data_IF_618898182851
#
_entry.id   IF_618898182851
#
_cell.length_a   1.000
_cell.length_b   1.000
_cell.length_c   1.000
_cell.angle_alpha   90.00
_cell.angle_beta   90.00
_cell.angle_gamma   90.00
#
_symmetry.space_group_name_H-M   'P 1'
#
loop_
_entity.id
_entity.type
_entity.pdbx_description
1 polymer ?
#
# COMPACT_ATOMS: atom_id res chain seq x y z
N UNK A 1 7.13 3.72 26.40
CA UNK A 1 7.46 3.19 24.88
C UNK A 1 8.03 1.41 25.39
N UNK A 2 8.28 0.86 26.43
CA UNK A 2 9.02 -0.50 27.04
C UNK A 2 7.53 -1.83 26.91
N UNK A 3 6.68 -1.30 27.24
CA UNK A 3 6.07 -3.09 27.34
C UNK A 3 5.52 -3.67 26.20
N UNK A 4 4.99 -2.71 25.00
CA UNK A 4 4.82 -3.15 23.84
C UNK A 4 5.74 -4.02 23.12
N UNK A 5 7.18 -3.65 22.70
CA UNK A 5 8.21 -4.13 22.33
C UNK A 5 8.90 -5.33 23.24
N UNK A 6 8.51 -5.25 24.31
CA UNK A 6 9.22 -6.45 25.02
C UNK A 6 8.22 -7.56 24.88
N UNK A 7 6.80 -7.30 25.05
CA UNK A 7 5.42 -8.88 25.06
C UNK A 7 5.42 -9.07 23.82
N UNK A 8 5.85 -8.26 22.39
CA UNK A 8 5.08 -8.65 21.12
C UNK A 8 6.65 -8.92 20.06
N UNK A 9 7.98 -8.63 20.90
CA UNK A 9 9.14 -8.78 19.95
C UNK A 9 8.87 -10.46 19.38
N UNK A 10 9.89 -10.91 18.49
CA UNK A 10 10.87 -9.92 17.51
C UNK A 10 9.52 -8.93 16.36
N UNK A 11 9.88 -7.89 16.22
CA UNK A 11 9.24 -7.10 14.85
C UNK A 11 9.42 -7.37 13.53
N UNK A 12 8.72 -7.77 13.06
CA UNK A 12 9.32 -8.01 11.54
C UNK A 12 9.07 -6.39 10.81
N UNK A 13 9.51 -6.50 9.81
CA UNK A 13 9.67 -5.16 8.38
C UNK A 13 9.34 -6.20 6.99
N UNK A 14 8.75 -5.72 6.45
CA UNK A 14 9.30 -5.84 4.83
C UNK A 14 9.76 -5.44 4.47
N UNK A 15 10.33 -4.32 4.44
CA UNK A 15 11.34 -3.58 3.62
C UNK A 15 12.64 -2.78 4.74
N UNK A 16 14.17 -1.99 3.82
CA UNK A 16 15.10 -1.87 4.71
C UNK A 16 14.72 -0.28 5.02
N UNK A 17 14.84 0.54 5.67
CA UNK A 17 14.36 1.50 5.95
C UNK A 17 15.50 2.56 6.87
N UNK A 18 16.93 1.98 7.27
CA UNK A 18 17.75 2.72 7.70
C UNK A 18 18.94 2.00 7.29
N UNK A 19 20.10 2.82 7.00
CA UNK A 19 21.26 2.64 6.24
C UNK A 19 22.09 1.03 7.36
N UNK A 20 21.59 1.65 8.46
CA UNK A 20 22.24 0.60 9.34
C UNK A 20 21.56 -0.96 9.54
N UNK A 21 20.08 -0.88 8.72
CA UNK A 21 19.36 -2.61 8.68
C UNK A 21 20.44 -3.42 7.80
N UNK A 22 20.42 -4.60 8.03
CA UNK A 22 20.76 -5.45 7.19
C UNK A 22 20.41 -5.52 5.63
N UNK A 23 21.58 -5.52 5.19
CA UNK A 23 21.23 -5.58 3.21
C UNK A 23 19.97 -6.68 3.07
N UNK A 24 19.39 -6.68 2.07
CA UNK A 24 18.26 -7.48 1.82
C UNK A 24 18.33 -7.60 0.03
N UNK A 25 18.00 -8.85 -0.66
CA UNK A 25 18.13 -8.60 -1.84
C UNK A 25 16.49 -8.28 -2.53
N UNK A 26 15.96 -7.62 -3.41
CA UNK A 26 15.12 -7.24 -3.89
C UNK A 26 14.39 -8.48 -4.00
N UNK A 27 14.71 -9.21 -4.50
CA UNK A 27 14.02 -10.94 -5.06
C UNK A 27 13.61 -11.40 -3.87
N UNK A 28 13.82 -11.44 -2.98
CA UNK A 28 14.14 -12.26 -1.64
C UNK A 28 13.14 -11.25 -1.02
N UNK A 29 12.85 -10.14 -1.06
CA UNK A 29 11.58 -9.21 -0.28
C UNK A 29 10.39 -9.40 -1.08
N UNK A 30 10.57 -9.27 -2.78
CA UNK A 30 9.18 -9.71 -2.93
C UNK A 30 8.80 -10.98 -3.12
N UNK A 31 9.39 -11.81 -3.02
CA UNK A 31 8.92 -13.39 -2.76
C UNK A 31 8.11 -13.42 -1.32
N UNK A 32 9.02 -13.10 -0.43
CA UNK A 32 8.60 -13.36 0.83
C UNK A 32 6.70 -12.45 0.71
N UNK A 33 7.12 -11.02 0.56
CA UNK A 33 5.70 -10.39 0.74
C UNK A 33 4.58 -11.41 -0.22
N UNK A 34 4.51 -11.90 -1.35
CA UNK A 34 3.94 -12.68 -2.16
C UNK A 34 3.83 -13.77 -1.37
N UNK A 35 4.51 -14.20 -0.95
CA UNK A 35 4.42 -15.33 -0.39
C UNK A 35 3.09 -15.62 0.97
N UNK A 36 3.61 -14.23 1.95
CA UNK A 36 2.57 -14.18 2.62
C UNK A 36 1.55 -13.57 1.96
N UNK A 37 1.16 -13.02 0.97
CA UNK A 37 -0.16 -12.94 0.75
C UNK A 37 -1.17 -13.96 0.05
N UNK A 38 0.18 -15.43 -0.47
CA UNK A 38 -0.66 -16.07 -0.78
C UNK A 38 -0.97 -17.33 -0.09
N UNK A 39 -0.10 -16.92 0.99
CA UNK A 39 -0.68 -18.26 2.42
C UNK A 39 -1.78 -17.82 3.02
N UNK A 40 -2.11 -16.34 3.07
CA UNK A 40 -3.33 -15.89 3.82
C UNK A 40 -4.36 -15.96 2.61
N UNK A 41 -4.35 -15.87 1.56
CA UNK A 41 -5.05 -16.23 0.69
C UNK A 41 -6.04 -17.90 0.66
N UNK A 42 -4.63 -19.01 0.94
CA UNK A 42 -4.82 -20.24 1.03
C UNK A 42 -5.69 -20.42 2.20
N UNK A 43 -5.21 -19.76 3.34
CA UNK A 43 -6.21 -19.93 4.79
C UNK A 43 -7.09 -19.91 4.59
N UNK A 44 -7.26 -18.43 4.26
CA UNK A 44 -9.09 -18.18 3.85
C UNK A 44 -9.82 -19.03 2.84
N UNK A 45 -9.12 -19.49 1.64
CA UNK A 45 -9.63 -20.39 1.00
C UNK A 45 -10.43 -21.90 1.80
N UNK A 46 -9.33 -22.38 3.04
CA UNK A 46 -9.05 -23.28 3.42
C UNK A 46 -10.26 -23.61 4.89
N UNK A 47 -10.80 -21.93 5.46
CA UNK A 47 -11.52 -21.72 5.89
C UNK A 47 -13.05 -21.67 5.54
N UNK A 48 -13.08 -21.72 4.32
CA UNK A 48 -14.45 -22.04 3.45
C UNK A 48 -14.90 -20.21 2.68
N UNK A 49 -14.04 -19.20 2.37
CA UNK A 49 -14.32 -18.71 2.21
C UNK A 49 -13.97 -18.50 0.45
N UNK A 50 -15.32 -18.07 -0.40
CA UNK A 50 -15.79 -17.78 -1.56
C UNK A 50 -15.84 -16.66 -2.58
N UNK A 51 -15.03 -15.52 -1.89
CA UNK A 51 -14.93 -14.46 -2.42
C UNK A 51 -13.76 -14.11 -3.33
N UNK A 52 -13.73 -12.91 -3.95
CA UNK A 52 -12.63 -12.65 -4.53
C UNK A 52 -11.79 -11.60 -3.38
N UNK A 53 -10.67 -11.74 -3.50
CA UNK A 53 -9.45 -10.63 -2.71
C UNK A 53 -9.42 -9.46 -3.74
N UNK A 54 -10.15 -8.55 -3.01
CA UNK A 54 -11.20 -7.15 -4.12
C UNK A 54 -10.12 -5.94 -3.32
N UNK A 55 -9.41 -6.12 -2.71
CA UNK A 55 -8.17 -4.53 -1.88
C UNK A 55 -7.60 -4.85 -1.17
N UNK A 56 -6.67 -4.15 -0.92
CA UNK A 56 -5.23 -4.32 0.19
C UNK A 56 -5.47 -3.17 1.03
N UNK A 57 -4.97 -3.63 1.99
CA UNK A 57 -5.36 -2.78 3.19
C UNK A 57 -3.63 -2.27 3.87
N UNK A 58 -3.02 -1.54 4.16
CA UNK A 58 -1.44 -1.19 4.40
C UNK A 58 -1.44 -0.03 5.40
N UNK A 59 -0.67 -0.33 6.25
CA UNK A 59 -0.24 0.67 7.20
C UNK A 59 1.46 0.52 6.97
N UNK A 60 1.92 1.82 7.35
CA UNK A 60 3.33 2.80 7.14
C UNK A 60 4.05 2.09 5.80
N UNK A 61 4.93 1.33 6.38
CA UNK A 61 5.99 0.33 4.83
C UNK A 61 4.62 -0.82 4.62
N UNK A 62 3.40 -1.28 5.09
CA UNK A 62 2.70 -1.86 4.55
C UNK A 62 1.73 -1.09 3.38
N UNK A 63 1.43 0.45 3.82
CA UNK A 63 0.86 1.16 2.40
C UNK A 63 1.55 1.42 1.56
N UNK A 64 3.05 1.99 1.84
CA UNK A 64 3.92 1.58 0.39
C UNK A 64 3.91 0.19 -0.09
N UNK A 65 4.08 -0.88 0.72
CA UNK A 65 3.98 -2.37 -0.35
C UNK A 65 2.70 -2.27 -0.89
N UNK A 66 1.50 -1.82 -0.68
CA UNK A 66 0.20 -2.37 -0.95
C UNK A 66 -0.21 -1.28 -2.19
N UNK A 67 0.37 0.57 -2.48
CA UNK A 67 0.26 1.16 -3.33
C UNK A 67 1.64 0.44 -4.61
N UNK A 68 2.81 -0.03 -4.11
CA UNK A 68 3.67 -0.64 -5.36
C UNK A 68 2.94 -1.69 -5.86
N UNK A 69 2.56 -2.82 -4.82
CA UNK A 69 1.44 -3.81 -5.65
C UNK A 69 0.35 -3.17 -6.93
N UNK A 70 -0.17 -2.31 -6.39
CA UNK A 70 -1.61 -1.89 -7.17
C UNK A 70 -1.14 -1.33 -8.35
N UNK A 71 -0.19 -0.31 -8.56
CA UNK A 71 0.77 0.21 -9.49
C UNK A 71 1.37 -1.00 -10.34
N UNK A 72 2.27 -1.73 -10.04
CA UNK A 72 2.68 -2.82 -10.81
C UNK A 72 1.40 -3.70 -11.26
N UNK A 73 0.34 -3.68 -10.91
CA UNK A 73 -0.57 -4.68 -11.43
C UNK A 73 -1.43 -3.86 -12.29
N UNK A 74 -1.59 -2.73 -12.33
CA UNK A 74 -1.99 -1.51 -13.07
C UNK A 74 -1.32 -1.40 -14.65
N UNK A 75 0.45 -2.02 -14.33
CA UNK A 75 1.40 -1.16 -15.08
C UNK A 75 0.83 -2.47 -16.05
N UNK A 76 1.29 -3.49 -15.70
CA UNK A 76 1.20 -5.29 -16.05
C UNK A 76 -0.10 -5.22 -17.20
N UNK A 77 -0.95 -4.82 -16.17
CA UNK A 77 -2.44 -5.14 -17.03
C UNK A 77 -2.62 -4.17 -18.30
N UNK A 78 -2.31 -2.98 -18.26
CA UNK A 78 -2.11 -1.69 -19.43
C UNK A 78 -1.13 -2.45 -20.56
N UNK A 79 0.25 -3.09 -20.14
CA UNK A 79 0.65 -3.76 -21.11
C UNK A 79 1.08 -5.01 -21.92
N UNK A 80 -0.04 -5.87 -21.08
CA UNK A 80 -0.11 -7.64 -21.35
C UNK A 80 -1.73 -7.99 -21.34
N UNK A 81 -2.27 -6.74 -21.27
CA UNK A 81 -4.00 -7.11 -21.11
C UNK A 81 -4.66 -7.77 -19.60
N UNK A 82 -5.80 -8.11 -19.24
CA UNK A 82 -5.92 -8.37 -18.11
C UNK A 82 -5.27 -9.77 -17.54
N UNK A 83 -5.07 -10.54 -18.47
CA UNK A 83 -3.93 -11.68 -17.79
C UNK A 83 -2.49 -11.67 -17.68
N UNK A 84 -1.98 -10.66 -17.70
CA UNK A 84 -0.84 -9.68 -17.79
C UNK A 84 -0.47 -10.03 -16.30
N UNK A 85 -1.58 -9.45 -15.31
CA UNK A 85 -1.02 -9.40 -14.06
C UNK A 85 -1.86 -10.59 -13.30
N UNK A 86 -1.25 -11.24 -12.43
CA UNK A 86 -1.70 -12.30 -11.45
C UNK A 86 -2.65 -12.12 -10.17
N UNK A 87 -2.56 -10.47 -10.23
CA UNK A 87 -3.76 -10.16 -9.50
C UNK A 87 -4.73 -9.09 -9.72
N UNK A 88 -5.99 -8.94 -9.17
CA UNK A 88 -7.06 -8.56 -9.51
C UNK A 88 -7.39 -7.17 -8.63
N UNK A 89 -6.62 -7.05 -7.76
CA UNK A 89 -7.07 -5.84 -6.51
C UNK A 89 -8.08 -4.74 -7.29
N UNK A 90 -9.15 -4.13 -6.43
CA UNK A 90 -9.94 -3.21 -7.37
C UNK A 90 -9.78 -2.01 -6.65
N UNK A 91 -9.08 -1.70 -5.12
CA UNK A 91 -8.95 -0.85 -4.72
C UNK A 91 -7.98 -0.84 -3.52
N UNK A 92 -7.22 -0.04 -2.73
CA UNK A 92 -5.98 0.15 -1.68
C UNK A 92 -6.50 0.91 -0.63
N UNK A 93 -6.44 0.57 0.35
CA UNK A 93 -6.36 1.51 1.75
C UNK A 93 -4.84 1.70 2.25
N UNK A 94 -4.42 3.12 2.04
CA UNK A 94 -3.18 3.04 2.66
C UNK A 94 -3.50 4.11 3.40
N UNK A 95 -2.75 3.37 4.76
CA UNK A 95 -2.65 4.00 6.34
C UNK A 95 -1.75 5.06 6.16
N UNK A 96 -0.86 6.13 6.44
CA UNK A 96 0.26 7.08 6.96
C UNK A 96 0.91 6.25 5.92
N UNK A 97 0.69 6.12 4.56
CA UNK A 97 1.96 5.54 3.83
C UNK A 97 2.92 6.46 3.39
N UNK A 98 3.95 6.49 2.62
CA UNK A 98 5.09 7.46 1.83
C UNK A 98 5.48 6.53 0.69
N UNK A 99 5.91 7.31 0.14
CA UNK A 99 7.12 7.54 -1.59
C UNK A 99 8.36 6.60 -0.81
N UNK A 100 9.50 6.44 -1.22
CA UNK A 100 9.03 6.20 -2.93
C UNK A 100 8.49 4.92 -2.94
N UNK A 101 7.57 4.57 -4.08
CA UNK A 101 7.00 3.64 -4.70
C UNK A 101 8.32 2.49 -5.13
N UNK A 102 7.92 1.15 -4.90
CA UNK A 102 8.73 0.32 -5.37
C UNK A 102 8.80 -0.85 -6.51
N UNK A 103 9.68 -0.96 -6.88
CA UNK A 103 9.43 -2.25 -8.05
C UNK A 103 9.63 -3.46 -7.47
N UNK A 104 7.93 -4.06 -8.05
CA UNK A 104 8.17 -5.40 -7.46
C UNK A 104 8.44 -6.76 -8.83
N UNK A 105 8.58 -6.37 -10.33
CA UNK A 105 8.86 -6.77 -11.25
C UNK A 105 9.71 -6.03 -12.25
N UNK A 106 10.95 -6.79 -12.63
CA UNK A 106 11.85 -6.23 -13.51
C UNK A 106 11.28 -5.96 -14.86
N UNK A 107 10.19 -6.77 -15.19
CA UNK A 107 9.63 -6.62 -16.34
C UNK A 107 8.78 -4.66 -16.07
N UNK A 108 8.90 -4.20 -15.61
CA UNK A 108 8.75 -3.07 -15.52
C UNK A 108 9.34 -2.18 -14.83
N UNK A 109 10.03 -1.44 -16.15
CA UNK A 109 11.10 -0.24 -15.31
C UNK A 109 10.47 0.95 -15.77
N UNK A 110 10.11 1.88 -14.32
CA UNK A 110 9.51 3.03 -14.65
C UNK A 110 10.41 3.93 -13.45
N UNK A 111 10.98 5.08 -14.17
CA UNK A 111 11.02 6.74 -13.15
C UNK A 111 10.45 6.80 -11.92
N UNK A 112 11.55 6.71 -10.94
CA UNK A 112 10.30 7.09 -9.97
C UNK A 112 10.27 5.68 -9.08
N UNK A 113 10.23 4.71 -9.63
CA UNK A 113 10.03 3.40 -8.80
C UNK A 113 11.72 3.12 -8.19
N UNK A 114 11.96 2.77 -6.90
CA UNK A 114 13.22 2.34 -6.28
C UNK A 114 12.93 0.35 -6.13
N UNK A 115 14.07 -0.08 -6.64
CA UNK A 115 14.72 -1.11 -5.91
C UNK A 115 14.04 -1.57 -4.47
N UNK A 116 13.69 -2.64 -4.15
CA UNK A 116 13.24 -3.19 -2.70
C UNK A 116 14.61 -3.34 -2.02
N UNK A 117 15.42 -3.50 -2.32
CA UNK A 117 16.91 -3.29 -1.87
C UNK A 117 17.37 -2.35 -1.63
N UNK A 118 17.24 -1.27 -2.72
CA UNK A 118 17.90 0.08 -2.66
C UNK A 118 16.95 0.87 -1.09
N UNK A 119 16.03 0.58 -0.74
CA UNK A 119 15.40 1.49 0.37
C UNK A 119 16.03 1.89 1.54
N UNK A 120 16.54 2.62 2.32
CA UNK A 120 17.13 3.26 3.42
C UNK A 120 18.72 3.76 3.00
N UNK A 121 19.12 3.70 1.38
CA UNK A 121 20.46 3.83 1.23
C UNK A 121 20.73 6.15 1.24
N UNK A 122 21.59 6.13 1.87
CA UNK A 122 21.67 7.59 1.85
C UNK A 122 21.68 7.84 -0.05
N UNK A 123 20.91 8.88 0.25
CA UNK A 123 20.69 9.78 -1.89
C UNK A 123 20.23 9.41 -2.44
N UNK A 124 18.82 8.30 -2.06
CA UNK A 124 17.86 8.26 -2.89
C UNK A 124 16.59 9.11 -2.79
N UNK A 125 16.62 9.92 -1.83
CA UNK A 125 15.57 10.92 -1.12
C UNK A 125 15.12 12.02 -2.08
N UNK A 126 16.04 12.05 -3.49
CA UNK A 126 15.96 12.58 -4.70
C UNK A 126 15.70 12.41 -5.71
N UNK A 127 14.96 11.18 -5.95
CA UNK A 127 14.11 10.55 -7.18
C UNK A 127 13.32 11.35 -7.60
N UNK A 128 13.31 11.96 -8.76
CA UNK A 128 12.28 13.01 -9.11
C UNK A 128 11.13 11.81 -9.84
N UNK A 129 9.69 11.94 -8.83
CA UNK A 129 8.85 11.42 -9.39
C UNK A 129 7.97 11.78 -10.09
N UNK A 130 8.19 12.74 -10.95
CA UNK A 130 7.45 13.32 -12.21
C UNK A 130 7.41 12.81 -13.18
N UNK A 131 8.23 11.74 -13.95
CA UNK A 131 7.62 10.79 -14.56
C UNK A 131 7.28 9.46 -14.35
N UNK A 132 7.04 9.08 -12.81
CA UNK A 132 6.44 8.17 -12.37
C UNK A 132 5.23 7.90 -12.90
N UNK A 133 4.73 6.69 -13.35
CA UNK A 133 3.25 6.33 -13.67
C UNK A 133 1.85 6.74 -12.59
N UNK A 134 1.62 7.13 -12.76
CA UNK A 134 0.15 7.47 -11.34
C UNK A 134 -0.76 6.79 -11.78
N UNK A 135 -1.12 5.89 -10.12
CA UNK A 135 -1.60 4.85 -9.46
C UNK A 135 -3.26 5.42 -10.16
N UNK A 136 -4.04 4.78 -11.28
CA UNK A 136 -5.51 5.01 -11.29
C UNK A 136 -6.31 4.16 -10.64
N UNK A 137 -5.58 2.57 -10.18
CA UNK A 137 -6.70 2.26 -8.85
C UNK A 137 -7.40 2.46 -8.32
N UNK A 138 -8.70 2.80 -7.63
CA UNK A 138 -8.85 3.94 -6.26
C UNK A 138 -8.45 3.27 -5.24
N UNK A 139 -7.68 4.19 -4.92
CA UNK A 139 -6.81 4.58 -3.37
C UNK A 139 -8.16 5.23 -2.15
N UNK A 140 -7.64 4.81 -1.14
CA UNK A 140 -8.51 5.90 -0.03
C UNK A 140 -7.07 6.01 1.37
N UNK A 141 -7.07 7.31 0.80
CA UNK A 141 -5.64 7.32 2.10
C UNK A 141 -6.04 8.18 3.26
N UNK A 142 -5.36 7.40 4.40
CA UNK A 142 -5.73 7.93 6.03
C UNK A 142 -4.36 8.98 6.42
N UNK A 143 -4.72 9.67 6.85
CA UNK A 143 -3.98 10.57 7.14
C UNK A 143 -4.41 10.90 8.83
N UNK A 144 -3.04 11.17 9.71
CA UNK A 144 -3.27 11.59 11.08
C UNK A 144 -2.14 12.95 10.86
N UNK A 145 -3.63 13.72 11.47
CA UNK A 145 -2.86 15.38 11.35
C UNK A 145 -2.02 15.68 12.29
N UNK A 146 -1.73 15.14 13.57
CA UNK A 146 -0.44 15.17 13.92
C UNK A 146 0.32 14.31 13.93
N UNK A 147 0.41 13.57 12.74
CA UNK A 147 1.71 12.77 12.16
C UNK A 147 3.00 13.25 12.02
N UNK A 148 4.25 13.71 12.09
CA UNK A 148 5.14 13.78 11.92
C UNK A 148 5.97 13.76 10.90
N UNK A 149 5.33 12.78 9.67
CA UNK A 149 5.28 12.48 8.28
C UNK A 149 4.35 12.61 7.50
N UNK A 150 3.02 13.46 8.10
CA UNK A 150 1.91 13.79 7.82
C UNK A 150 2.08 14.54 6.12
N UNK A 151 3.45 15.40 5.55
CA UNK A 151 3.95 16.25 4.21
C UNK A 151 4.57 14.70 3.68
N UNK A 152 5.03 13.55 3.79
CA UNK A 152 5.68 12.44 3.33
C UNK A 152 4.22 11.79 2.44
N UNK A 153 3.27 11.65 3.73
CA UNK A 153 2.04 10.77 3.50
C UNK A 153 1.12 11.89 1.96
N UNK A 154 0.80 13.01 2.14
CA UNK A 154 0.25 13.43 1.05
C UNK A 154 1.10 13.68 -0.01
N UNK A 155 2.39 13.68 -0.07
CA UNK A 155 3.62 13.80 -0.92
C UNK A 155 3.26 12.46 -1.91
N UNK A 156 2.80 11.23 -1.22
CA UNK A 156 2.35 9.91 -1.91
C UNK A 156 1.71 10.69 -2.61
N UNK A 157 0.57 10.77 -2.20
CA UNK A 157 -0.90 11.06 -2.83
C UNK A 157 -0.83 11.92 -4.27
N UNK A 158 0.17 12.79 -4.07
CA UNK A 158 -0.05 14.25 -4.96
C UNK A 158 0.97 13.81 -5.98
N UNK A 159 2.15 12.73 -5.94
CA UNK A 159 3.30 12.76 -6.54
C UNK A 159 2.78 10.64 -7.23
N UNK A 160 2.20 10.22 -7.08
CA UNK A 160 1.90 8.55 -7.29
C UNK A 160 0.84 8.24 -7.56
N UNK A 161 -0.52 9.02 -6.82
CA UNK A 161 -1.67 8.96 -7.06
C UNK A 161 -2.65 9.74 -8.04
N UNK A 162 -3.46 9.02 -8.85
CA UNK A 162 -4.64 9.67 -9.71
C UNK A 162 -5.78 10.73 -8.70
N UNK A 163 -5.68 11.85 -8.99
CA UNK A 163 -6.30 13.03 -8.38
C UNK A 163 -8.17 12.69 -7.93
N UNK A 164 -8.49 12.26 -9.26
CA UNK A 164 -9.82 11.43 -9.23
C UNK A 164 -10.40 10.52 -8.66
N UNK A 165 -9.42 9.20 -8.47
CA UNK A 165 -9.57 7.79 -7.99
C UNK A 165 -8.85 7.73 -6.42
N UNK A 166 -8.23 8.95 -6.21
CA UNK A 166 -7.78 8.76 -4.60
C UNK A 166 -9.05 9.58 -4.00
N UNK A 167 -9.28 8.77 -3.11
CA UNK A 167 -9.99 9.73 -1.80
C UNK A 167 -9.22 9.82 -0.17
N UNK A 168 -9.66 11.10 0.86
CA UNK A 168 -8.43 11.29 1.75
C UNK A 168 -9.84 11.28 2.65
N UNK A 169 -9.27 10.43 4.31
CA UNK A 169 -9.90 10.74 5.54
C UNK A 169 -8.54 11.50 6.31
N UNK A 170 -9.17 12.57 6.90
CA UNK A 170 -7.74 12.75 7.79
C UNK A 170 -8.62 12.73 9.02
N UNK A 171 -7.71 12.72 10.17
CA UNK A 171 -7.99 12.26 11.93
C UNK A 171 -7.22 13.33 12.38
N UNK A 172 -7.62 13.40 13.54
CA UNK A 172 -6.80 13.67 14.79
C UNK A 172 -6.31 13.05 15.38
N UNK A 173 -4.56 12.58 15.24
CA UNK A 173 -4.21 11.46 15.47
C UNK A 173 -2.68 11.65 14.89
N UNK A 174 -1.87 10.66 15.28
CA UNK A 174 -0.78 10.77 14.69
C UNK A 174 0.18 9.58 14.49
N UNK A 175 1.40 9.08 14.48
CA UNK A 175 1.22 7.66 13.52
C UNK A 175 0.99 6.37 14.27
N UNK A 176 -0.44 6.12 13.78
CA UNK A 176 -1.43 4.65 14.53
C UNK A 176 -2.46 4.85 13.05
N UNK A 177 -3.04 3.66 13.38
CA UNK A 177 -4.62 3.50 12.41
C UNK A 177 -5.01 4.21 13.83
N UNK A 178 -6.45 4.45 13.30
CA UNK A 178 -7.93 4.93 13.76
C UNK A 178 -8.11 3.94 14.98
N UNK A 179 -8.58 4.38 16.24
CA UNK A 179 -9.32 2.99 16.67
C UNK A 179 -10.69 3.64 17.41
N UNK A 180 -10.96 5.25 17.47
CA UNK A 180 -12.13 5.50 17.55
C UNK A 180 -13.16 5.59 16.48
N UNK A 181 -14.12 5.38 17.33
CA UNK A 181 -15.40 4.96 16.49
C UNK A 181 -16.07 6.10 15.43
N UNK A 182 -15.89 7.28 15.50
CA UNK A 182 -16.20 8.09 14.44
C UNK A 182 -14.89 8.32 13.55
N UNK A 183 -13.95 8.01 13.42
CA UNK A 183 -12.72 7.81 12.68
C UNK A 183 -12.40 6.64 11.90
N UNK A 184 -12.87 5.67 12.58
CA UNK A 184 -13.36 4.14 11.92
C UNK A 184 -14.45 4.06 10.88
N UNK A 185 -15.40 4.70 11.70
CA UNK A 185 -16.57 4.99 10.50
C UNK A 185 -16.50 5.98 9.52
N UNK A 186 -15.39 6.63 9.47
CA UNK A 186 -15.51 7.71 8.28
C UNK A 186 -14.76 7.08 7.24
N UNK A 187 -13.43 6.03 7.94
CA UNK A 187 -12.95 5.15 6.77
C UNK A 187 -13.55 3.85 6.20
N UNK A 188 -14.32 3.66 6.80
CA UNK A 188 -15.54 2.17 6.51
C UNK A 188 -16.54 2.86 5.64
N UNK A 189 -16.68 3.95 5.71
CA UNK A 189 -18.04 4.51 4.67
C UNK A 189 -17.09 4.91 3.43
N UNK A 190 -16.40 5.74 3.61
CA UNK A 190 -15.02 5.40 2.10
C UNK A 190 -14.79 4.55 1.76
N UNK A 191 -14.53 3.29 2.13
CA UNK A 191 -14.54 2.12 1.66
C UNK A 191 -15.83 1.59 0.80
N UNK A 192 -17.13 1.38 2.00
CA UNK A 192 -17.97 1.53 1.17
C UNK A 192 -18.98 2.10 0.12
N UNK A 193 -18.28 3.57 0.22
CA UNK A 193 -18.15 4.72 -1.07
C UNK A 193 -17.44 4.02 -2.44
N UNK A 194 -16.34 3.97 -2.07
CA UNK A 194 -15.68 3.29 -3.60
C UNK A 194 -16.26 1.92 -3.65
N UNK A 195 -16.22 0.97 -2.99
CA UNK A 195 -16.59 -0.32 -3.50
C UNK A 195 -18.16 -0.49 -4.09
N UNK A 196 -19.03 0.76 -4.24
CA UNK A 196 -20.10 0.72 -4.84
C UNK A 196 -20.13 0.88 -6.27
N UNK A 197 -19.35 2.82 -6.32
CA UNK A 197 -18.30 3.14 -7.31
C UNK A 197 -17.92 2.21 -8.36
N UNK A 198 -17.17 1.34 -7.94
CA UNK A 198 -16.64 0.61 -8.73
C UNK A 198 -17.65 -0.81 -8.78
N UNK A 199 -18.85 -0.89 -8.44
CA UNK A 199 -19.64 -2.05 -8.41
C UNK A 199 -19.47 -3.42 -7.78
N UNK A 200 -18.58 -3.11 -6.78
CA UNK A 200 -18.18 -4.58 -5.80
C UNK A 200 -19.60 -4.89 -4.66
N UNK A 201 -20.26 -3.76 -4.61
CA UNK A 201 -21.02 -3.54 -3.70
C UNK A 201 -22.64 -3.50 -4.44
N UNK A 202 -23.47 -4.24 -4.66
CA UNK A 202 -24.85 -3.68 -4.61
C UNK A 202 -24.77 -1.95 -4.23
N UNK A 203 -25.67 -0.80 -4.79
CA UNK A 203 -26.92 -0.23 -4.14
C UNK A 203 -27.66 -0.82 -2.70
N UNK A 204 -27.44 -0.84 -1.72
CA UNK A 204 -28.49 -0.95 -0.86
C UNK A 204 -30.02 -0.08 -0.99
N UNK A 205 -30.28 -0.03 -1.97
CA UNK A 205 -32.06 0.05 -2.22
C UNK A 205 -32.80 0.71 -1.04
#
# INVERSE_FOLDING_TARGET
MTSVYRNYAPFRRWLRWKPDHPEIEAEAVIREINSSLEAEKREDDMKGATGEWVGLMGFSQGAKVCASILLQQQALTQRFGWNGSDTHYRFGILLTGRGPLISFDSRISSPGLVSAADLGVPGQLGVNFTCAPLLEIPTIHVHGLRDPGLELHRQLLRESCEGWSARVVEWDGDHRVPVKTKYVGAVANSILNVAMEIGIVGSVC
#
